data_IF_865564333512
#
_entry.id   IF_865564333512
#
_cell.length_a   1.000
_cell.length_b   1.000
_cell.length_c   1.000
_cell.angle_alpha   90.00
_cell.angle_beta   90.00
_cell.angle_gamma   90.00
#
_symmetry.space_group_name_H-M   'P 1'
#
loop_
_entity.id
_entity.type
_entity.pdbx_description
1 polymer ?
#
# COMPACT_ATOMS: atom_id res chain seq x y z
N UNK A 1 -17.17 3.88 2.18
CA UNK A 1 -16.46 3.04 3.23
C UNK A 1 -15.05 3.31 3.82
N UNK A 2 -14.73 3.88 5.41
CA UNK A 2 -13.23 3.47 5.17
C UNK A 2 -13.04 2.70 5.95
N UNK A 3 -11.47 1.44 5.29
CA UNK A 3 -11.32 0.31 6.71
C UNK A 3 -9.88 1.04 7.27
N UNK A 4 -10.39 -0.05 9.00
CA UNK A 4 -9.05 0.38 9.62
C UNK A 4 -8.36 -0.21 9.31
N UNK A 5 -6.56 -0.44 10.14
CA UNK A 5 -6.08 -1.54 9.32
C UNK A 5 -5.80 -2.81 10.16
N UNK A 6 -6.77 -3.40 11.18
CA UNK A 6 -7.24 -4.03 12.08
C UNK A 6 -8.27 -4.98 11.15
N UNK A 7 -9.13 -4.42 10.13
CA UNK A 7 -9.64 -5.40 9.38
C UNK A 7 -9.11 -5.49 8.23
N UNK A 8 -8.06 -5.12 7.67
CA UNK A 8 -6.91 -5.37 6.76
C UNK A 8 -6.50 -6.57 7.03
N UNK A 9 -6.18 -7.16 8.89
CA UNK A 9 -5.47 -7.97 8.57
C UNK A 9 -6.24 -9.62 8.72
N UNK A 10 -7.91 -8.91 9.22
CA UNK A 10 -8.95 -10.02 9.45
C UNK A 10 -9.57 -10.38 7.51
N UNK A 11 -9.22 -9.49 6.51
CA UNK A 11 -9.54 -9.98 5.52
C UNK A 11 -8.16 -11.15 5.27
N UNK A 12 -7.00 -10.67 5.38
CA UNK A 12 -5.86 -11.56 4.99
C UNK A 12 -6.41 -12.72 5.79
N UNK A 13 -6.38 -13.05 6.99
CA UNK A 13 -6.87 -14.43 7.78
C UNK A 13 -7.74 -15.02 6.90
N UNK A 14 -9.17 -14.46 6.89
CA UNK A 14 -10.16 -15.16 6.19
C UNK A 14 -10.49 -15.69 4.71
N UNK A 15 -9.65 -14.39 3.96
CA UNK A 15 -9.64 -14.55 2.57
C UNK A 15 -8.18 -14.72 2.54
N UNK A 16 -7.53 -15.86 2.37
CA UNK A 16 -6.15 -16.03 2.11
C UNK A 16 -5.73 -15.91 0.62
N UNK A 17 -6.49 -16.24 -0.44
CA UNK A 17 -6.36 -16.54 -1.63
C UNK A 17 -6.36 -14.84 -2.47
N UNK A 18 -6.81 -13.95 -1.22
CA UNK A 18 -6.52 -12.54 -2.01
C UNK A 18 -5.00 -11.99 -3.19
N UNK A 19 -5.28 -11.94 -4.17
CA UNK A 19 -4.57 -11.53 -5.01
C UNK A 19 -4.96 -9.82 -5.57
N UNK A 20 -5.53 -9.40 -5.12
CA UNK A 20 -5.94 -8.04 -5.93
C UNK A 20 -6.93 -6.98 -4.27
N UNK A 21 -6.53 -6.18 -3.96
CA UNK A 21 -6.87 -5.36 -2.88
C UNK A 21 -6.70 -4.11 -3.22
N UNK A 22 -8.35 -3.72 -4.00
CA UNK A 22 -8.72 -2.37 -3.83
C UNK A 22 -9.66 -1.89 -1.92
N UNK A 23 -8.88 -0.70 -1.78
CA UNK A 23 -9.35 -0.46 -0.99
C UNK A 23 -9.12 1.36 -0.26
N UNK A 24 -9.95 1.82 0.21
CA UNK A 24 -10.31 2.91 0.95
C UNK A 24 -9.77 3.09 2.45
N UNK A 25 -8.53 3.29 2.71
CA UNK A 25 -8.29 3.94 4.29
C UNK A 25 -8.75 4.61 4.98
N UNK A 26 -9.32 4.29 6.75
CA UNK A 26 -9.45 5.43 7.26
C UNK A 26 -8.51 6.19 7.85
N UNK A 27 -7.82 6.76 7.26
CA UNK A 27 -6.47 7.53 7.53
C UNK A 27 -7.49 8.70 8.90
N UNK A 28 -7.88 8.35 10.11
CA UNK A 28 -8.34 9.45 10.85
C UNK A 28 -7.21 9.60 11.85
N UNK A 29 -6.63 11.28 12.06
CA UNK A 29 -5.60 11.60 12.73
C UNK A 29 -5.80 11.07 14.43
N UNK A 30 -5.01 9.92 14.62
CA UNK A 30 -4.12 10.02 16.46
C UNK A 30 -2.68 10.99 16.22
N UNK A 31 -2.99 11.97 16.18
CA UNK A 31 -2.16 12.98 17.66
C UNK A 31 -0.92 13.31 16.42
N UNK A 32 -1.32 14.61 16.30
CA UNK A 32 -0.72 15.98 16.03
C UNK A 32 0.47 15.53 15.48
N UNK A 33 1.05 15.82 13.95
CA UNK A 33 2.77 16.59 13.46
C UNK A 33 3.45 15.96 13.32
N UNK A 34 3.17 13.91 13.46
CA UNK A 34 5.00 13.72 13.22
C UNK A 34 4.60 12.22 11.87
N UNK A 35 3.63 12.58 10.93
CA UNK A 35 3.75 12.20 10.14
C UNK A 35 2.40 12.61 8.79
N UNK A 36 3.01 13.70 8.00
CA UNK A 36 2.44 14.32 7.18
C UNK A 36 2.49 13.33 5.75
N UNK A 37 1.15 13.43 5.02
CA UNK A 37 1.29 13.07 3.60
C UNK A 37 1.44 11.11 3.70
N UNK A 38 1.97 10.62 2.81
CA UNK A 38 1.74 9.55 2.40
C UNK A 38 2.75 8.76 3.51
N UNK A 39 3.58 8.55 4.32
CA UNK A 39 4.49 8.39 5.15
C UNK A 39 3.49 7.54 6.17
N UNK A 40 1.80 8.22 6.84
CA UNK A 40 1.45 7.28 7.28
C UNK A 40 1.01 5.92 6.96
N UNK A 41 1.03 6.26 5.59
CA UNK A 41 1.21 4.43 4.98
C UNK A 41 2.14 3.10 5.10
N UNK A 42 3.46 3.83 5.97
CA UNK A 42 4.46 3.04 6.34
C UNK A 42 4.05 1.81 7.44
N UNK A 43 3.02 1.93 8.65
CA UNK A 43 2.25 1.05 9.28
C UNK A 43 1.23 0.03 8.25
N UNK A 44 1.26 0.12 7.24
CA UNK A 44 0.76 -1.09 6.33
C UNK A 44 1.47 -2.12 6.52
N UNK A 45 2.98 -1.94 6.46
CA UNK A 45 3.86 -3.25 6.17
C UNK A 45 3.75 -4.59 7.65
N UNK A 46 2.91 -4.00 8.62
CA UNK A 46 2.90 -5.11 9.38
C UNK A 46 1.20 -5.33 9.08
N UNK A 47 1.08 -5.31 8.27
CA UNK A 47 -0.48 -6.18 7.60
C UNK A 47 -0.37 -6.74 6.28
N UNK A 48 0.41 -6.18 5.52
CA UNK A 48 0.72 -6.47 4.08
C UNK A 48 1.66 -7.96 4.10
N UNK A 49 2.44 -8.02 5.39
CA UNK A 49 3.31 -9.33 5.68
C UNK A 49 2.21 -10.71 5.95
N UNK A 50 0.87 -10.59 6.30
CA UNK A 50 -0.36 -11.73 6.58
C UNK A 50 -0.62 -12.29 5.08
N UNK A 51 -0.66 -11.26 4.11
CA UNK A 51 -1.07 -11.47 3.08
C UNK A 51 0.08 -12.71 1.72
N UNK A 52 -0.55 -13.74 1.34
CA UNK A 52 0.34 -14.41 0.84
C UNK A 52 0.57 -14.37 -0.77
N UNK A 53 -0.64 -14.32 -1.28
CA UNK A 53 -0.61 -13.92 -2.90
C UNK A 53 -1.07 -12.89 -3.21
N UNK A 54 -1.07 -11.43 -2.31
CA UNK A 54 -1.55 -10.42 -2.72
C UNK A 54 -0.89 -10.11 -3.99
N UNK A 55 -1.26 -9.94 -5.17
CA UNK A 55 -0.20 -9.32 -6.39
C UNK A 55 -0.73 -7.45 -6.55
N UNK A 56 -1.43 -7.42 -6.35
CA UNK A 56 -1.88 -5.92 -6.37
C UNK A 56 -2.81 -5.25 -5.26
N UNK A 57 -2.15 -3.78 -4.59
CA UNK A 57 -2.87 -3.09 -3.80
C UNK A 57 -2.84 -1.82 -4.46
N UNK A 58 -4.36 -1.30 -4.42
CA UNK A 58 -5.01 -0.27 -5.13
C UNK A 58 -5.42 0.85 -3.95
N UNK A 59 -5.06 2.00 -3.60
CA UNK A 59 -5.39 2.99 -2.67
C UNK A 59 -5.99 3.86 -3.10
N UNK A 60 -5.76 3.83 -4.41
CA UNK A 60 -6.42 5.41 -5.49
C UNK A 60 -7.71 5.72 -4.69
N UNK A 61 -9.03 4.88 -4.22
CA UNK A 61 -9.92 5.42 -3.71
C UNK A 61 -9.18 6.12 -1.79
N UNK A 62 -8.22 6.16 -1.05
CA UNK A 62 -7.81 7.32 -0.26
C UNK A 62 -7.61 8.05 -0.17
N UNK A 63 -7.80 9.31 0.43
CA UNK A 63 -7.92 10.40 0.19
C UNK A 63 -7.01 10.96 1.40
N UNK A 64 -5.50 11.38 0.84
CA UNK A 64 -4.27 12.19 1.54
C UNK A 64 -3.58 12.50 0.44
N UNK A 65 -2.94 13.85 1.17
CA UNK A 65 -2.21 14.22 -0.35
C UNK A 65 -0.75 12.63 -0.43
N UNK A 66 -0.70 13.07 -1.50
CA UNK A 66 0.22 12.09 -2.48
C UNK A 66 1.39 12.39 -2.20
N UNK A 67 2.19 10.72 -1.90
CA UNK A 67 3.65 11.48 -2.15
C UNK A 67 4.56 12.14 -3.41
N UNK A 68 5.76 12.06 -3.08
CA UNK A 68 6.55 12.74 -4.04
C UNK A 68 7.24 11.24 -4.56
N UNK A 69 7.71 11.11 -5.96
CA UNK A 69 8.29 9.61 -6.60
C UNK A 69 9.03 8.61 -5.78
N UNK A 70 9.71 9.95 -4.54
CA UNK A 70 10.96 8.81 -3.62
C UNK A 70 9.93 8.40 -2.74
N UNK A 71 9.32 9.14 -2.06
CA UNK A 71 8.43 8.76 -0.91
C UNK A 71 7.87 7.49 -1.40
N UNK A 72 6.86 7.23 -2.46
CA UNK A 72 6.51 6.42 -2.99
C UNK A 72 7.51 4.99 -3.05
N UNK A 73 8.40 5.02 -4.00
CA UNK A 73 9.43 4.73 -4.17
C UNK A 73 9.74 3.57 -2.49
N UNK A 74 10.07 4.68 -1.61
CA UNK A 74 10.48 4.28 -0.65
C UNK A 74 9.57 2.80 0.09
N UNK A 75 8.01 3.29 -0.05
CA UNK A 75 6.78 2.51 0.23
C UNK A 75 6.76 1.55 -0.60
N UNK A 76 7.17 1.32 -1.98
CA UNK A 76 7.48 0.00 -2.60
C UNK A 76 7.97 -0.87 -2.38
N UNK A 77 9.32 -0.48 -1.77
CA UNK A 77 10.63 -1.48 -1.18
C UNK A 77 10.04 -1.86 0.17
N UNK A 78 9.89 -1.26 0.49
CA UNK A 78 9.44 -1.23 2.01
C UNK A 78 8.02 -2.70 2.40
N UNK A 79 7.09 -2.52 1.31
CA UNK A 79 5.95 -3.36 1.13
C UNK A 79 6.12 -4.50 -0.14
N UNK A 80 6.81 -4.35 -0.45
CA UNK A 80 7.78 -5.77 -1.07
C UNK A 80 8.46 -6.60 0.00
N UNK A 81 8.74 -6.06 0.39
CA UNK A 81 10.23 -6.64 1.73
C UNK A 81 8.87 -7.03 2.57
N UNK A 82 7.69 -6.92 2.94
CA UNK A 82 6.37 -7.15 3.91
C UNK A 82 5.89 -8.02 2.95
N UNK A 83 5.58 -7.86 1.57
CA UNK A 83 4.80 -8.75 1.09
C UNK A 83 5.21 -9.18 -0.52
N UNK A 84 5.94 -10.48 -0.69
CA UNK A 84 6.94 -10.28 -1.63
C UNK A 84 6.38 -10.66 -3.11
N UNK A 85 4.99 -11.01 -2.72
CA UNK A 85 4.12 -11.67 -3.81
C UNK A 85 3.22 -9.91 -4.58
N UNK A 86 3.69 -8.94 -3.91
CA UNK A 86 2.96 -7.52 -3.96
C UNK A 86 3.90 -7.16 -5.84
N UNK A 87 3.08 -6.96 -6.70
CA UNK A 87 3.83 -6.52 -8.23
C UNK A 87 3.59 -5.52 -8.43
N UNK A 88 2.12 -4.63 -8.39
CA UNK A 88 1.45 -3.11 -8.53
C UNK A 88 0.94 -2.71 -7.29
N UNK A 89 1.16 -1.33 -7.44
CA UNK A 89 1.02 -0.61 -6.10
C UNK A 89 0.09 0.74 -7.21
N UNK A 90 -0.83 1.21 -6.65
CA UNK A 90 -1.39 2.48 -7.00
C UNK A 90 -1.72 3.36 -5.77
N UNK A 91 -1.09 4.02 -5.99
CA UNK A 91 -1.18 5.04 -4.71
C UNK A 91 -2.57 6.31 -4.96
N UNK A 92 -2.64 6.61 -3.73
CA UNK A 92 -3.52 8.10 -3.30
C UNK A 92 -3.58 8.66 -4.53
N UNK A 93 -2.26 9.18 -4.92
CA UNK A 93 -1.62 10.29 -6.40
C UNK A 93 -2.42 9.57 -7.46
N UNK A 94 -2.75 8.77 -7.29
CA UNK A 94 -3.40 7.96 -8.76
C UNK A 94 -2.10 6.95 -9.64
N UNK A 95 -0.76 7.61 -8.89
CA UNK A 95 0.20 6.76 -9.48
C UNK A 95 0.36 5.41 -9.75
N UNK A 96 0.63 4.60 -10.62
CA UNK A 96 0.95 3.05 -10.72
C UNK A 96 2.18 2.71 -10.47
N UNK A 97 2.89 2.14 -10.41
CA UNK A 97 3.87 1.33 -9.76
C UNK A 97 3.68 -0.64 -10.19
N UNK A 98 4.66 -0.59 -11.05
CA UNK A 98 5.00 -1.94 -11.05
C UNK A 98 6.73 -2.66 -10.66
N UNK A 99 6.68 -3.81 -10.23
CA UNK A 99 7.60 -4.61 -10.05
C UNK A 99 8.03 -5.12 -10.83
N UNK A 100 9.22 -4.65 -11.94
CA UNK A 100 9.63 -5.80 -12.72
C UNK A 100 10.64 -6.57 -12.56
N UNK A 101 10.74 -7.85 -13.49
CA UNK A 101 11.78 -8.98 -12.90
C UNK A 101 13.40 -8.84 -12.64
N UNK A 102 13.82 -7.48 -12.83
CA UNK A 102 15.04 -7.23 -12.44
C UNK A 102 14.96 -6.46 -10.60
N UNK A 103 13.97 -6.55 -10.23
CA UNK A 103 14.23 -6.41 -9.10
C UNK A 103 13.59 -4.85 -8.45
N UNK A 104 13.01 -3.71 -9.80
CA UNK A 104 12.88 -2.21 -9.95
C UNK A 104 11.84 -2.41 -9.83
N UNK A 105 11.26 -1.10 -9.24
CA UNK A 105 9.76 -0.26 -9.23
C UNK A 105 9.95 0.54 -10.39
N UNK A 106 8.81 0.47 -10.89
CA UNK A 106 8.70 1.54 -12.32
C UNK A 106 7.72 2.48 -11.93
N UNK A 107 7.44 3.62 -12.02
CA UNK A 107 5.99 4.30 -12.32
C UNK A 107 5.58 4.32 -13.72
N UNK A 108 4.08 4.20 -13.75
CA UNK A 108 3.57 4.13 -15.11
C UNK A 108 3.60 5.35 -15.87
N UNK A 109 4.40 6.08 -15.23
CA UNK A 109 4.71 8.00 -15.76
C UNK A 109 5.94 7.78 -16.88
N UNK A 110 5.67 7.54 -18.17
CA UNK A 110 6.34 8.51 -19.24
C UNK A 110 5.48 9.51 -19.73
#
# INVERSE_FOLDING_TARGET
MSVRPILLRNLATHLPSIEVLKVRLALRHTLHYALTGIRLLTGLSSVLRTFRLLVHLDLSPTSVAGGDVEQELNLCDEWHRACPSLKRITFPSHREWFHRFDRMWIPTDI
#
